data_IF_019171089453
#
_entry.id   IF_019171089453
#
_cell.length_a   1.000
_cell.length_b   1.000
_cell.length_c   1.000
_cell.angle_alpha   90.00
_cell.angle_beta   90.00
_cell.angle_gamma   90.00
#
_symmetry.space_group_name_H-M   'P 1'
#
loop_
_entity.id
_entity.type
_entity.pdbx_description
1 polymer ?
#
# COMPACT_ATOMS: atom_id res chain seq x y z
N UNK A 1 13.79 11.34 -2.02
CA UNK A 1 13.79 9.69 -1.80
C UNK A 1 12.51 9.43 -0.73
N UNK A 2 13.64 9.44 0.22
CA UNK A 2 12.35 9.08 1.77
C UNK A 2 11.12 9.39 1.84
N UNK A 3 10.79 10.72 1.81
CA UNK A 3 9.83 11.60 1.54
C UNK A 3 8.47 11.18 0.52
N UNK A 4 9.47 11.18 -1.08
CA UNK A 4 8.37 10.70 -2.05
C UNK A 4 8.03 9.04 -2.17
N UNK A 5 8.94 8.32 -1.46
CA UNK A 5 8.37 6.45 -1.24
C UNK A 5 7.18 6.88 -0.24
N UNK A 6 7.42 7.72 0.79
CA UNK A 6 6.04 7.76 1.74
C UNK A 6 4.88 7.98 1.74
N UNK A 7 5.16 9.63 0.41
CA UNK A 7 3.90 9.99 -0.41
C UNK A 7 3.23 9.28 -1.28
N UNK A 8 4.27 8.13 -1.86
CA UNK A 8 3.67 7.13 -3.04
C UNK A 8 2.95 6.67 -1.84
N UNK A 9 3.18 5.64 -1.02
CA UNK A 9 2.86 5.09 -0.48
C UNK A 9 1.18 5.22 0.37
N UNK A 10 1.41 6.29 1.02
CA UNK A 10 0.14 6.96 1.19
C UNK A 10 -0.91 7.12 0.23
N UNK A 11 -0.79 7.60 -1.13
CA UNK A 11 -1.52 7.49 -2.73
C UNK A 11 -1.91 6.70 -2.42
N UNK A 12 -0.84 5.42 -3.08
CA UNK A 12 -1.42 4.17 -3.42
C UNK A 12 -2.04 3.33 -2.18
N UNK A 13 -2.12 3.67 -0.84
CA UNK A 13 -2.81 3.02 0.06
C UNK A 13 -4.39 3.76 -0.18
N UNK A 14 -4.42 5.11 -0.24
CA UNK A 14 -5.88 5.87 -0.12
C UNK A 14 -6.37 5.42 -1.65
N UNK A 15 -5.55 5.04 -2.92
CA UNK A 15 -5.84 4.29 -4.35
C UNK A 15 -6.71 2.93 -3.85
N UNK A 16 -5.99 2.01 -2.90
CA UNK A 16 -6.44 0.87 -2.50
C UNK A 16 -7.99 0.79 -1.90
N UNK A 17 -7.75 2.02 -0.82
CA UNK A 17 -8.93 1.75 0.17
C UNK A 17 -10.03 2.32 -0.98
N UNK A 18 -10.22 3.25 -1.50
CA UNK A 18 -11.33 3.89 -2.52
C UNK A 18 -11.56 3.10 -3.33
N UNK A 19 -10.69 1.95 -3.85
CA UNK A 19 -11.15 0.67 -5.06
C UNK A 19 -12.19 -0.27 -4.03
N UNK A 20 -11.53 -0.48 -2.79
CA UNK A 20 -12.13 -1.18 -1.81
C UNK A 20 -13.30 -1.36 -1.08
N UNK A 21 -13.84 0.79 -1.09
CA UNK A 21 -14.92 0.95 -0.02
C UNK A 21 -15.92 1.74 -0.96
N UNK A 22 -15.43 2.65 -2.49
CA UNK A 22 -16.00 3.52 -3.11
C UNK A 22 -15.41 4.58 -2.80
N UNK A 23 -15.30 6.01 -3.50
CA UNK A 23 -14.70 7.42 -3.52
C UNK A 23 -15.45 7.93 -2.71
N UNK A 24 -15.60 8.48 -1.37
CA UNK A 24 -15.76 9.51 -0.12
C UNK A 24 -14.80 10.73 -0.28
N UNK A 25 -15.59 11.41 -0.09
CA UNK A 25 -14.80 13.00 0.21
C UNK A 25 -14.95 13.33 2.05
N UNK A 26 -13.83 12.52 2.22
CA UNK A 26 -13.43 12.38 3.64
C UNK A 26 -12.00 13.09 4.52
N UNK A 27 -11.40 12.90 5.53
CA UNK A 27 -10.26 13.14 5.83
C UNK A 27 -9.73 10.99 6.26
N UNK A 28 -8.63 11.07 6.05
CA UNK A 28 -8.24 9.76 5.70
C UNK A 28 -7.41 9.44 6.85
N UNK A 29 -7.47 8.34 7.44
CA UNK A 29 -6.20 7.93 8.82
C UNK A 29 -5.70 6.73 8.27
N UNK A 30 -3.81 6.92 8.19
CA UNK A 30 -3.12 5.94 7.70
C UNK A 30 -2.25 5.71 8.92
N UNK A 31 -2.28 3.84 8.86
CA UNK A 31 -1.18 3.84 10.14
C UNK A 31 -0.45 3.23 9.66
N UNK A 32 1.35 3.27 9.94
CA UNK A 32 2.22 2.76 9.38
C UNK A 32 3.06 2.69 11.16
N UNK A 33 3.33 1.04 11.10
CA UNK A 33 4.40 0.84 12.07
C UNK A 33 5.70 1.89 12.28
N UNK A 34 6.90 1.95 13.04
CA UNK A 34 7.92 2.32 13.13
C UNK A 34 8.92 1.87 12.06
N UNK A 35 8.96 0.79 12.21
CA UNK A 35 10.08 -0.41 11.09
C UNK A 35 9.49 0.12 9.63
N UNK A 36 8.28 0.29 8.89
CA UNK A 36 8.22 0.91 8.06
C UNK A 36 8.40 2.39 7.46
N UNK A 37 7.98 3.04 8.63
CA UNK A 37 8.94 4.50 8.80
C UNK A 37 10.55 4.43 8.35
N UNK A 38 11.40 3.97 9.35
CA UNK A 38 12.53 3.43 8.92
C UNK A 38 13.26 2.95 8.01
N UNK A 39 12.65 2.15 7.26
CA UNK A 39 12.83 1.70 6.18
C UNK A 39 12.72 2.34 4.27
N UNK A 40 11.53 3.31 4.79
CA UNK A 40 10.94 4.58 3.67
C UNK A 40 12.52 5.47 3.90
N UNK A 41 12.64 5.80 4.82
CA UNK A 41 14.38 6.94 5.40
C UNK A 41 15.38 6.28 4.93
N UNK A 42 15.50 5.03 5.30
CA UNK A 42 16.82 4.03 5.37
C UNK A 42 17.35 4.48 6.83
N UNK A 43 16.64 4.55 8.18
CA UNK A 43 17.21 4.82 9.08
C UNK A 43 16.93 3.94 10.61
N UNK A 44 17.64 4.20 11.18
CA UNK A 44 17.07 3.33 12.58
C UNK A 44 17.00 4.00 13.97
N UNK A 45 15.94 4.71 13.39
CA UNK A 45 15.27 6.04 14.68
C UNK A 45 14.08 5.22 15.60
N UNK A 46 14.01 5.88 16.62
CA UNK A 46 13.10 5.50 17.80
C UNK A 46 12.15 6.27 17.20
N UNK A 47 10.73 6.13 17.89
CA UNK A 47 9.76 7.01 18.04
C UNK A 47 9.59 8.80 18.08
N UNK A 48 10.20 9.19 18.83
CA UNK A 48 10.77 10.68 19.02
C UNK A 48 11.64 10.92 18.29
N UNK A 49 12.26 10.43 17.50
CA UNK A 49 13.19 10.70 16.46
C UNK A 49 12.34 10.80 15.20
N UNK A 50 11.72 10.00 14.85
CA UNK A 50 11.11 9.39 13.69
C UNK A 50 9.52 10.77 13.69
N UNK A 51 9.09 11.05 14.60
CA UNK A 51 8.06 12.10 15.17
C UNK A 51 8.86 13.34 14.69
N UNK A 52 10.15 13.80 15.06
CA UNK A 52 10.41 14.93 15.12
C UNK A 52 10.66 15.10 13.36
N UNK A 53 11.28 14.19 13.34
CA UNK A 53 11.28 14.10 10.98
C UNK A 53 9.95 14.13 10.73
N UNK A 54 8.94 13.59 10.84
CA UNK A 54 7.55 13.91 10.63
C UNK A 54 6.69 15.17 10.75
N UNK A 55 7.95 16.07 11.61
CA UNK A 55 6.76 17.32 11.66
C UNK A 55 7.01 18.27 11.06
N UNK A 56 8.19 18.00 9.84
CA UNK A 56 8.77 18.70 8.19
C UNK A 56 8.77 17.87 7.42
N UNK A 57 7.41 17.56 7.17
CA UNK A 57 6.55 17.26 5.92
C UNK A 57 6.98 18.15 4.74
N UNK A 58 7.01 17.77 3.22
CA UNK A 58 7.32 18.68 2.59
C UNK A 58 6.28 19.73 2.09
N UNK A 59 6.61 20.78 1.85
CA UNK A 59 5.47 21.63 1.48
C UNK A 59 4.78 21.27 -0.08
N UNK A 60 5.77 20.36 -0.99
CA UNK A 60 5.05 19.73 -2.38
C UNK A 60 3.89 18.88 -2.05
N UNK A 61 3.58 18.44 -0.37
CA UNK A 61 2.26 16.85 -0.14
C UNK A 61 1.31 18.44 0.05
N UNK A 62 1.47 19.30 0.46
CA UNK A 62 -0.15 20.78 0.57
C UNK A 62 -0.23 20.73 -0.92
N UNK A 63 -0.33 20.61 -1.68
CA UNK A 63 -0.82 20.54 -3.19
C UNK A 63 -1.88 19.79 -3.72
N UNK A 64 -1.41 18.42 -2.87
CA UNK A 64 -1.78 16.90 -3.05
C UNK A 64 -2.38 16.45 -2.41
N UNK A 65 -2.10 16.46 -0.67
CA UNK A 65 -2.81 15.39 0.46
C UNK A 65 -2.75 16.74 1.20
N UNK A 66 -2.68 17.82 1.18
CA UNK A 66 -2.97 18.75 2.31
C UNK A 66 -2.47 18.67 3.21
N UNK A 67 -2.89 19.64 4.62
CA UNK A 67 -2.24 19.55 5.44
C UNK A 67 -2.05 17.98 6.46
N UNK A 68 -0.95 17.43 6.23
CA UNK A 68 -1.11 16.21 6.55
C UNK A 68 -0.60 16.39 8.41
N UNK A 69 -1.38 15.55 9.05
CA UNK A 69 -1.25 15.73 10.73
C UNK A 69 -0.64 14.34 10.71
N UNK A 70 0.72 14.24 11.91
CA UNK A 70 0.76 12.83 12.16
C UNK A 70 1.23 13.20 13.51
N UNK A 71 0.91 11.58 14.13
CA UNK A 71 0.39 11.60 15.46
C UNK A 71 1.54 9.98 15.65
N UNK A 72 2.02 9.62 16.80
CA UNK A 72 2.44 8.63 17.26
C UNK A 72 2.26 7.99 18.39
N UNK A 73 2.19 6.24 18.99
CA UNK A 73 1.86 5.96 19.91
C UNK A 73 1.79 4.50 19.75
N UNK A 74 3.43 4.04 21.09
CA UNK A 74 3.27 2.74 20.65
C UNK A 74 3.93 2.23 19.64
N UNK A 75 4.58 3.20 18.96
CA UNK A 75 5.79 2.68 17.27
C UNK A 75 4.94 2.49 16.04
N UNK A 76 3.32 3.08 16.59
CA UNK A 76 2.66 3.35 15.33
C UNK A 76 2.08 4.43 14.86
N UNK A 77 1.99 5.47 14.04
CA UNK A 77 2.36 6.18 13.57
C UNK A 77 0.89 6.51 12.60
N UNK A 78 0.01 7.63 12.99
CA UNK A 78 -1.18 7.76 12.35
C UNK A 78 -0.89 9.49 11.59
N UNK A 79 -1.25 8.86 10.31
CA UNK A 79 -1.05 10.22 9.10
C UNK A 79 -2.41 10.25 9.04
N UNK A 80 -2.69 11.41 9.53
CA UNK A 80 -4.60 12.27 9.59
C UNK A 80 -4.23 13.12 7.58
N UNK A 81 -4.66 12.67 7.22
CA UNK A 81 -4.68 13.06 5.62
C UNK A 81 -6.30 14.00 5.51
N UNK A 82 -6.24 14.95 5.07
CA UNK A 82 -7.61 16.08 5.02
C UNK A 82 -8.42 15.66 3.61
N UNK A 83 -9.76 15.80 3.77
CA UNK A 83 -10.98 15.81 2.51
C UNK A 83 -9.52 15.84 1.09
N UNK A 84 -8.67 17.07 0.69
CA UNK A 84 -8.16 17.29 0.04
C UNK A 84 -7.61 16.09 -0.77
N UNK A 85 -6.85 15.65 0.21
CA UNK A 85 -5.92 14.25 -0.30
C UNK A 85 -6.79 12.99 -0.62
N UNK A 86 -7.97 13.01 -0.64
CA UNK A 86 -8.92 11.88 -1.18
C UNK A 86 -9.59 12.22 -2.26
N UNK A 87 -10.06 13.49 -2.44
CA UNK A 87 -10.20 14.57 -3.88
C UNK A 87 -9.30 14.26 -4.44
N UNK A 88 -7.72 14.68 -4.17
CA UNK A 88 -6.09 14.91 -4.94
C UNK A 88 -6.31 12.91 -5.90
N UNK A 89 -6.04 12.51 -5.36
CA UNK A 89 -6.19 10.78 -5.71
C UNK A 89 -7.19 10.68 -6.67
N UNK A 90 -8.26 10.78 -6.19
CA UNK A 90 -9.68 10.28 -6.78
C UNK A 90 -9.68 11.00 -8.46
N UNK A 91 -9.29 12.11 -8.36
CA UNK A 91 -9.18 13.17 -9.44
C UNK A 91 -8.07 12.36 -10.40
N UNK A 92 -7.18 12.09 -9.94
CA UNK A 92 -5.81 11.93 -10.44
C UNK A 92 -5.60 10.19 -10.57
N UNK A 93 -6.69 9.25 -10.01
CA UNK A 93 -6.48 8.24 -10.63
C UNK A 93 -6.85 7.35 -12.04
N UNK A 94 -5.90 6.88 -12.67
CA UNK A 94 -6.33 6.35 -13.94
C UNK A 94 -7.00 5.27 -13.89
N UNK A 95 -8.33 5.47 -14.92
CA UNK A 95 -9.38 4.29 -15.02
C UNK A 95 -8.51 2.77 -15.28
N UNK A 96 -7.29 2.59 -15.72
CA UNK A 96 -6.75 1.34 -16.12
C UNK A 96 -5.41 1.03 -14.78
N UNK A 97 -5.75 1.22 -13.78
CA UNK A 97 -5.01 1.00 -12.73
C UNK A 97 -5.11 -0.21 -12.15
N UNK A 98 -3.92 -1.44 -12.13
CA UNK A 98 -3.73 -2.47 -11.73
C UNK A 98 -4.73 -2.85 -10.48
N UNK A 99 -4.74 -2.29 -9.00
CA UNK A 99 -5.06 -2.12 -7.96
C UNK A 99 -7.02 -2.02 -8.23
N UNK A 100 -7.10 -1.67 -8.93
CA UNK A 100 -8.83 -1.30 -9.48
C UNK A 100 -9.24 -2.68 -9.83
N UNK A 101 -8.69 -3.19 -10.99
CA UNK A 101 -9.05 -4.52 -11.06
C UNK A 101 -8.63 -5.51 -10.26
N UNK A 102 -7.49 -5.43 -9.65
CA UNK A 102 -7.39 -6.50 -8.53
C UNK A 102 -8.43 -6.34 -7.67
N UNK A 103 -8.78 -5.25 -6.87
CA UNK A 103 -9.73 -5.13 -6.40
C UNK A 103 -11.35 -5.73 -6.93
N UNK A 104 -11.80 -5.23 -7.51
CA UNK A 104 -13.07 -6.07 -8.07
C UNK A 104 -12.51 -7.20 -8.98
N UNK A 105 -11.57 -8.10 -8.87
CA UNK A 105 -11.37 -9.56 -9.48
C UNK A 105 -11.42 -10.10 -7.58
N UNK A 106 -10.91 -9.77 -6.55
CA UNK A 106 -10.68 -10.13 -5.41
C UNK A 106 -12.06 -10.15 -5.23
N UNK A 107 -12.59 -9.14 -4.91
CA UNK A 107 -14.27 -8.80 -4.75
C UNK A 107 -14.90 -9.73 -5.24
N UNK A 108 -15.09 -10.30 -6.42
CA UNK A 108 -16.51 -11.14 -6.74
C UNK A 108 -16.23 -12.25 -6.05
N UNK A 109 -17.57 -13.20 -5.81
CA UNK A 109 -17.36 -14.78 -5.54
C UNK A 109 -17.04 -16.00 -6.22
N UNK A 110 -16.33 -16.63 -5.98
CA UNK A 110 -15.69 -18.13 -6.48
C UNK A 110 -13.93 -16.82 -7.67
N UNK A 111 -13.88 -15.79 -6.75
CA UNK A 111 -12.89 -15.59 -7.47
C UNK A 111 -11.39 -17.08 -7.05
N UNK A 112 -10.58 -17.05 -8.35
CA UNK A 112 -9.98 -18.09 -8.23
C UNK A 112 -8.27 -17.42 -7.97
N UNK A 113 -6.97 -17.77 -7.56
CA UNK A 113 -5.91 -18.03 -7.70
C UNK A 113 -5.52 -18.18 -9.47
N UNK A 114 -5.80 -19.09 -10.18
CA UNK A 114 -5.50 -18.54 -11.62
C UNK A 114 -5.66 -17.19 -12.18
N UNK A 115 -7.51 -16.74 -11.81
CA UNK A 115 -7.49 -15.71 -12.40
C UNK A 115 -6.76 -14.15 -11.64
N UNK A 116 -6.26 -14.35 -10.50
CA UNK A 116 -5.23 -13.53 -9.93
C UNK A 116 -4.13 -13.51 -10.74
N UNK A 117 -3.44 -14.77 -11.31
CA UNK A 117 -2.33 -14.60 -11.70
C UNK A 117 -2.52 -14.49 -13.06
N UNK A 118 -3.41 -14.23 -13.88
CA UNK A 118 -3.71 -13.95 -15.23
C UNK A 118 -3.98 -12.43 -15.20
N UNK A 119 -4.57 -12.11 -14.25
CA UNK A 119 -4.73 -10.21 -14.10
C UNK A 119 -3.27 -9.77 -13.89
N UNK A 120 -1.82 -10.52 -13.16
CA UNK A 120 -0.57 -9.83 -13.26
C UNK A 120 -0.07 -10.08 -14.22
N UNK A 121 -0.19 -11.46 -15.30
CA UNK A 121 0.38 -11.40 -16.28
C UNK A 121 -0.38 -10.37 -17.57
N UNK A 122 -1.70 -10.49 -17.52
CA UNK A 122 -2.06 -8.94 -17.66
C UNK A 122 -1.31 -7.67 -18.23
N UNK A 123 -1.08 -7.18 -16.68
CA UNK A 123 -0.35 -6.13 -16.41
C UNK A 123 1.00 -6.18 -17.44
N UNK A 124 1.80 -7.40 -16.35
CA UNK A 124 3.37 -7.07 -16.84
C UNK A 124 3.86 -8.81 -17.44
N UNK A 125 4.70 -8.78 -18.61
CA UNK A 125 5.73 -9.88 -18.80
C UNK A 125 6.90 -10.93 -17.72
N UNK A 126 6.91 -9.62 -16.65
CA UNK A 126 8.07 -9.62 -15.52
C UNK A 126 7.58 -9.90 -14.24
N UNK A 127 6.45 -10.90 -14.05
CA UNK A 127 5.86 -11.58 -12.99
C UNK A 127 6.61 -12.61 -12.42
N UNK A 128 6.67 -12.20 -10.83
CA UNK A 128 7.43 -13.36 -10.06
C UNK A 128 6.34 -13.93 -9.45
N UNK A 129 6.10 -15.43 -9.36
CA UNK A 129 5.15 -15.67 -8.06
C UNK A 129 5.67 -16.61 -7.61
N UNK A 130 5.76 -16.22 -6.41
CA UNK A 130 6.19 -17.68 -5.19
C UNK A 130 4.97 -18.47 -4.32
N UNK A 131 5.24 -19.58 -4.38
CA UNK A 131 4.18 -20.46 -3.37
C UNK A 131 4.72 -20.12 -1.52
N UNK A 132 4.11 -19.86 -0.84
CA UNK A 132 4.52 -19.25 0.47
C UNK A 132 4.30 -20.86 1.68
N UNK A 133 5.21 -21.30 2.46
CA UNK A 133 4.97 -22.30 3.01
C UNK A 133 4.59 -21.80 4.58
N UNK A 134 4.38 -20.70 5.12
CA UNK A 134 4.72 -19.75 6.58
C UNK A 134 2.86 -20.37 7.30
N UNK A 135 1.84 -20.83 6.79
CA UNK A 135 0.74 -20.93 6.88
C UNK A 135 -0.10 -20.07 6.90
N UNK A 136 0.47 -18.25 7.08
CA UNK A 136 -0.20 -17.27 6.91
C UNK A 136 -1.16 -17.31 5.13
N UNK A 137 -0.35 -16.77 4.20
CA UNK A 137 -0.74 -17.13 3.07
C UNK A 137 0.06 -18.05 2.16
N UNK A 138 -0.48 -18.34 0.80
CA UNK A 138 -0.37 -19.25 0.01
C UNK A 138 0.48 -18.75 -1.09
N UNK A 139 0.55 -18.06 -1.60
CA UNK A 139 1.32 -17.56 -3.01
C UNK A 139 1.79 -15.98 -2.53
N UNK A 140 2.63 -15.73 -2.99
CA UNK A 140 3.27 -14.18 -3.20
C UNK A 140 3.12 -14.11 -4.77
N UNK A 141 2.61 -12.39 -5.71
CA UNK A 141 2.80 -12.28 -6.52
C UNK A 141 3.53 -10.96 -6.34
N UNK A 142 4.65 -10.42 -7.44
CA UNK A 142 4.99 -9.17 -7.59
C UNK A 142 5.21 -8.58 -9.05
N UNK A 143 5.54 -7.43 -9.44
CA UNK A 143 5.98 -7.13 -10.49
C UNK A 143 7.70 -6.90 -10.22
N UNK A 144 8.79 -7.73 -11.03
CA UNK A 144 9.97 -7.60 -11.17
C UNK A 144 10.69 -6.73 -11.14
N UNK A 145 10.49 -5.70 -11.87
CA UNK A 145 10.64 -5.11 -12.52
C UNK A 145 9.94 -3.41 -12.67
N UNK A 146 9.34 -3.38 -11.46
CA UNK A 146 8.71 -2.36 -11.79
C UNK A 146 8.98 -1.58 -10.68
N UNK A 147 9.15 -0.37 -10.80
CA UNK A 147 9.37 0.98 -10.07
C UNK A 147 8.13 1.71 -9.51
N UNK A 148 7.33 1.65 -9.91
CA UNK A 148 6.45 2.31 -10.32
C UNK A 148 4.96 1.33 -8.91
N UNK A 149 5.16 -0.09 -8.89
CA UNK A 149 4.01 -0.99 -8.29
C UNK A 149 5.76 -1.98 -7.70
N UNK A 150 6.06 -1.38 -6.36
CA UNK A 150 7.30 -2.51 -5.77
C UNK A 150 6.58 -3.46 -5.22
N UNK A 151 5.44 -3.28 -5.22
CA UNK A 151 4.99 -4.18 -3.47
C UNK A 151 4.62 -5.87 -4.11
N UNK A 152 4.80 -5.98 -3.05
CA UNK A 152 4.33 -8.18 -2.96
C UNK A 152 3.28 -8.07 -2.37
N UNK A 153 2.20 -8.85 -3.23
CA UNK A 153 1.37 -9.05 -2.68
C UNK A 153 1.06 -10.43 -2.57
N UNK A 154 0.41 -10.79 -1.54
CA UNK A 154 0.43 -12.29 -0.52
C UNK A 154 -1.03 -12.62 -0.18
N UNK A 155 -1.18 -13.76 -1.20
CA UNK A 155 -2.74 -14.31 -1.23
C UNK A 155 -2.92 -15.33 -0.22
N UNK A 156 -3.83 -15.64 0.30
CA UNK A 156 -4.63 -16.49 1.06
C UNK A 156 -6.01 -16.70 0.34
N UNK A 157 -6.31 -18.40 0.31
CA UNK A 157 -7.42 -19.17 -0.08
C UNK A 157 -8.07 -19.76 1.46
N UNK A 158 -9.05 -18.60 1.82
CA UNK A 158 -9.92 -19.19 2.84
C UNK A 158 -10.76 -20.25 2.47
N UNK A 159 -10.83 -20.46 0.87
CA UNK A 159 -11.65 -21.77 0.45
C UNK A 159 -13.32 -21.19 -0.12
N UNK A 160 -13.56 -20.24 0.59
CA UNK A 160 -15.33 -19.37 0.28
C UNK A 160 -14.65 -17.61 -0.38
N UNK A 161 -13.36 -17.12 0.18
CA UNK A 161 -13.06 -16.39 -0.52
C UNK A 161 -11.45 -15.94 -0.81
N UNK A 162 -10.57 -15.66 -1.18
CA UNK A 162 -9.36 -14.92 -1.05
C UNK A 162 -9.17 -13.89 -0.57
N UNK A 163 -8.07 -13.47 0.09
CA UNK A 163 -7.82 -12.33 0.86
C UNK A 163 -6.50 -12.16 0.57
N UNK A 164 -5.94 -10.79 0.12
CA UNK A 164 -4.46 -10.65 0.31
C UNK A 164 -3.71 -9.18 1.34
N UNK A 165 -2.74 -9.21 1.20
CA UNK A 165 -2.20 -8.15 2.11
C UNK A 165 -1.02 -8.15 0.98
N UNK A 166 -0.83 -6.64 1.15
CA UNK A 166 0.01 -5.99 0.17
C UNK A 166 1.42 -5.33 1.12
N UNK A 167 2.74 -5.72 0.43
CA UNK A 167 3.66 -5.74 1.58
C UNK A 167 4.79 -4.70 0.87
N UNK A 168 5.43 -3.56 1.51
CA UNK A 168 7.16 -3.24 0.68
C UNK A 168 7.61 -4.12 0.51
N UNK A 169 8.82 -4.21 -0.55
CA UNK A 169 9.92 -4.77 0.04
C UNK A 169 10.29 -5.30 1.18
N UNK A 170 10.64 -4.20 2.31
CA UNK A 170 11.46 -4.20 3.44
C UNK A 170 10.91 -5.10 4.32
N UNK A 171 9.07 -4.38 4.45
CA UNK A 171 8.17 -4.72 5.05
C UNK A 171 8.11 -6.68 4.98
N UNK A 172 7.84 -6.74 3.74
CA UNK A 172 7.62 -8.63 3.19
C UNK A 172 9.10 -9.06 3.70
N UNK A 173 10.27 -8.99 3.63
CA UNK A 173 11.42 -9.19 3.94
C UNK A 173 11.44 -9.62 5.85
N UNK A 174 11.17 -8.59 6.48
CA UNK A 174 10.76 -8.73 7.72
C UNK A 174 10.03 -9.66 8.46
N UNK A 175 8.83 -9.73 7.60
CA UNK A 175 7.42 -10.56 7.76
C UNK A 175 7.79 -11.88 7.83
N UNK A 176 9.12 -12.36 7.01
CA UNK A 176 9.59 -13.35 7.48
C UNK A 176 9.13 -14.67 6.46
N UNK A 177 8.92 -14.46 5.56
CA UNK A 177 8.47 -15.34 4.19
C UNK A 177 9.75 -15.87 3.44
#
# INVERSE_FOLDING_TARGET
MGYERLEKSLTDTIKEEQAKLGFRKEAIRLYYPLSSLNHFFDVQEREEQMLHRLQHLPETWQEKLGDVGVTAKKERFCFYIPEQGSVYVHEHEKPDEFIRELVELVGRHGCTMQEIRELFCKHSSHVECQKIENGEFDWMFRFAEDEEDPYYYCFKDEGIHIIYHRFLPEDYREFGV
#
